data_IF_339481578398
#
_entry.id   IF_339481578398
#
_cell.length_a   1.000
_cell.length_b   1.000
_cell.length_c   1.000
_cell.angle_alpha   90.00
_cell.angle_beta   90.00
_cell.angle_gamma   90.00
#
_symmetry.space_group_name_H-M   'P 1'
#
loop_
_entity.id
_entity.type
_entity.pdbx_description
1 polymer ?
#
# COMPACT_ATOMS: atom_id res chain seq x y z
N UNK A 1 -18.80 4.03 -11.91
CA UNK A 1 -17.55 5.41 -11.48
C UNK A 1 -17.60 5.73 -9.73
N UNK A 2 -18.93 5.41 -9.29
CA UNK A 2 -18.78 5.83 -7.51
C UNK A 2 -18.13 4.62 -7.16
N UNK A 3 -17.84 3.47 -7.31
CA UNK A 3 -17.04 2.81 -6.40
C UNK A 3 -15.63 2.26 -6.91
N UNK A 4 -15.09 3.43 -7.78
CA UNK A 4 -13.98 4.13 -7.30
C UNK A 4 -13.23 5.08 -6.29
N UNK A 5 -14.11 6.08 -6.15
CA UNK A 5 -14.30 6.65 -5.26
C UNK A 5 -14.26 6.66 -3.74
N UNK A 6 -14.77 5.52 -3.46
CA UNK A 6 -14.85 4.84 -2.16
C UNK A 6 -13.62 3.98 -1.67
N UNK A 7 -13.22 3.20 -2.53
CA UNK A 7 -11.82 2.65 -2.68
C UNK A 7 -10.60 3.70 -2.35
N UNK A 8 -10.65 4.53 -3.31
CA UNK A 8 -10.17 5.91 -3.10
C UNK A 8 -9.60 6.66 -1.09
N UNK A 9 -10.47 6.62 -1.13
CA UNK A 9 -10.77 7.09 0.33
C UNK A 9 -10.25 6.40 1.48
N UNK A 10 -10.51 5.33 1.68
CA UNK A 10 -9.79 4.27 2.53
C UNK A 10 -8.37 3.94 2.52
N UNK A 11 -7.57 4.45 0.70
CA UNK A 11 -6.36 4.16 1.22
C UNK A 11 -5.41 5.53 2.37
N UNK A 12 -6.46 6.75 1.47
CA UNK A 12 -6.07 8.03 1.75
C UNK A 12 -6.31 7.76 2.96
N UNK A 13 -7.17 7.34 3.75
CA UNK A 13 -7.68 7.29 5.55
C UNK A 13 -6.47 6.75 5.84
N UNK A 14 -5.24 5.57 5.58
CA UNK A 14 -4.79 4.60 6.20
C UNK A 14 -3.38 5.16 6.17
N UNK A 15 -3.05 6.31 5.62
CA UNK A 15 -1.55 7.23 4.85
C UNK A 15 -2.22 8.57 6.27
N UNK A 16 -3.60 9.04 6.20
CA UNK A 16 -3.70 9.99 7.20
C UNK A 16 -3.72 9.95 8.33
N UNK A 17 -3.62 8.94 8.94
CA UNK A 17 -3.88 8.39 10.38
C UNK A 17 -2.10 8.69 10.61
N UNK A 18 -1.57 8.41 10.26
CA UNK A 18 -0.21 8.80 10.27
C UNK A 18 1.08 9.95 10.14
N UNK A 19 0.03 10.61 9.37
CA UNK A 19 0.33 12.53 9.63
C UNK A 19 0.86 12.97 10.35
N UNK A 20 0.19 12.90 11.72
CA UNK A 20 0.83 13.51 12.96
C UNK A 20 2.01 12.82 13.31
N UNK A 21 2.34 11.69 13.16
CA UNK A 21 4.03 11.08 12.95
C UNK A 21 4.51 11.35 12.28
N UNK A 22 4.08 11.36 11.16
CA UNK A 22 4.99 12.02 9.65
C UNK A 22 5.62 13.44 10.47
N UNK A 23 4.62 14.40 10.97
CA UNK A 23 4.88 15.94 10.54
C UNK A 23 6.11 16.07 11.98
N UNK A 24 5.81 15.36 13.44
CA UNK A 24 7.02 15.34 14.45
C UNK A 24 8.38 14.93 13.86
N UNK A 25 8.56 13.80 12.53
CA UNK A 25 9.55 13.43 12.11
C UNK A 25 10.17 14.43 10.85
N UNK A 26 9.04 15.05 10.58
CA UNK A 26 9.90 16.45 9.80
C UNK A 26 9.97 17.64 10.70
N UNK A 27 9.48 17.83 11.95
CA UNK A 27 10.21 18.65 12.76
C UNK A 27 11.06 18.73 13.65
N UNK A 28 11.51 17.09 14.04
CA UNK A 28 12.72 17.13 14.43
C UNK A 28 13.72 16.50 13.72
N UNK A 29 13.21 15.81 12.32
CA UNK A 29 14.31 15.82 11.41
C UNK A 29 15.30 17.29 11.22
N UNK A 30 14.23 18.44 11.07
CA UNK A 30 14.70 19.91 11.38
C UNK A 30 15.65 20.45 12.06
N UNK A 31 15.50 19.99 13.75
CA UNK A 31 15.95 20.57 14.56
C UNK A 31 17.67 19.42 14.71
N UNK A 32 17.40 18.51 14.55
CA UNK A 32 18.60 17.78 14.80
C UNK A 32 19.70 18.05 13.92
N UNK A 33 19.88 18.80 12.72
CA UNK A 33 21.09 18.82 11.60
C UNK A 33 21.58 20.20 11.90
N UNK A 34 23.17 19.59 12.69
CA UNK A 34 23.56 21.02 13.30
C UNK A 34 24.55 21.96 12.01
N UNK A 35 23.86 21.69 10.70
CA UNK A 35 24.33 22.25 9.83
C UNK A 35 23.94 22.38 8.79
N UNK A 36 23.54 23.79 8.37
CA UNK A 36 23.08 24.15 7.14
C UNK A 36 23.39 23.53 5.69
N UNK A 37 23.18 22.11 5.52
CA UNK A 37 22.87 21.81 4.21
C UNK A 37 21.67 22.85 3.52
N UNK A 38 22.36 23.45 2.74
CA UNK A 38 22.13 24.66 2.27
C UNK A 38 20.47 24.52 1.25
N UNK A 39 20.02 24.41 1.56
CA UNK A 39 19.02 24.40 0.38
C UNK A 39 19.54 25.16 -0.28
N UNK A 40 19.27 24.73 -2.14
CA UNK A 40 19.98 24.69 -3.20
C UNK A 40 19.51 25.94 -3.60
N UNK A 41 19.03 27.20 -3.10
CA UNK A 41 18.25 28.39 -2.77
C UNK A 41 18.24 28.68 -4.03
N UNK A 42 19.51 29.09 -4.67
CA UNK A 42 19.70 30.25 -5.90
C UNK A 42 18.94 29.79 -7.16
N UNK A 43 19.48 27.92 -7.39
CA UNK A 43 18.99 26.97 -8.57
C UNK A 43 17.41 26.46 -8.34
N UNK A 44 17.05 26.34 -7.34
CA UNK A 44 15.62 25.66 -7.26
C UNK A 44 14.84 26.62 -7.43
N UNK A 45 14.80 27.55 -6.44
CA UNK A 45 13.41 28.97 -7.17
C UNK A 45 13.71 29.75 -8.54
N UNK A 46 14.92 29.85 -8.34
CA UNK A 46 15.07 30.50 -10.24
C UNK A 46 14.34 29.97 -11.01
N UNK A 47 14.43 28.19 -11.13
CA UNK A 47 13.60 27.40 -11.94
C UNK A 47 11.85 27.45 -11.41
N UNK A 48 11.63 27.93 -10.75
CA UNK A 48 10.34 28.40 -10.52
C UNK A 48 9.55 29.74 -10.98
N UNK A 49 10.58 30.50 -11.29
CA UNK A 49 10.53 31.76 -11.39
C UNK A 49 9.85 32.78 -10.17
N UNK A 50 9.24 32.12 -9.21
CA UNK A 50 9.33 33.14 -8.11
C UNK A 50 9.79 33.91 -7.03
N UNK A 51 9.67 34.90 -6.83
CA UNK A 51 10.18 35.42 -5.70
C UNK A 51 10.36 35.15 -4.55
N UNK A 52 11.84 34.33 -4.22
CA UNK A 52 12.12 33.70 -3.29
C UNK A 52 12.02 34.62 -1.45
N UNK A 53 11.11 34.06 -0.69
CA UNK A 53 10.66 34.46 0.92
C UNK A 53 11.67 33.94 1.67
N UNK A 54 12.24 34.61 2.54
CA UNK A 54 12.58 33.95 4.04
C UNK A 54 12.05 32.66 4.22
N UNK A 55 10.44 32.47 4.00
CA UNK A 55 9.64 31.57 4.98
C UNK A 55 9.99 30.05 3.81
N UNK A 56 10.44 30.68 2.50
CA UNK A 56 10.85 29.49 1.70
C UNK A 56 11.73 28.61 1.89
N UNK A 57 12.96 30.01 2.23
CA UNK A 57 14.31 29.04 2.76
C UNK A 57 14.40 27.77 3.98
N UNK A 58 13.40 27.98 4.83
CA UNK A 58 13.32 27.44 6.04
C UNK A 58 12.14 25.93 5.78
N UNK A 59 11.43 26.34 5.11
CA UNK A 59 10.66 25.41 3.99
C UNK A 59 11.58 24.42 3.51
N UNK A 60 12.45 25.36 2.72
CA UNK A 60 13.34 23.90 1.61
C UNK A 60 13.87 23.38 2.92
N UNK A 61 14.61 23.65 3.62
CA UNK A 61 15.68 23.10 4.67
C UNK A 61 15.00 21.79 5.71
N UNK A 62 13.61 22.27 5.73
CA UNK A 62 12.81 21.10 6.47
C UNK A 62 12.33 20.17 5.68
N UNK A 63 11.58 20.23 3.89
CA UNK A 63 12.15 19.22 2.86
C UNK A 63 12.81 18.28 2.59
N UNK A 64 14.41 19.13 2.61
CA UNK A 64 15.89 18.50 2.67
C UNK A 64 16.02 17.67 4.28
N UNK A 65 16.08 18.08 4.88
CA UNK A 65 16.31 17.04 6.16
C UNK A 65 15.77 16.10 6.59
N UNK A 66 14.26 15.91 5.81
CA UNK A 66 13.16 14.98 6.00
C UNK A 66 13.40 14.35 5.33
N UNK A 67 14.13 14.15 4.08
CA UNK A 67 14.27 12.80 3.03
C UNK A 67 15.58 11.62 3.43
N UNK A 68 16.69 12.52 3.86
CA UNK A 68 17.82 11.20 4.52
C UNK A 68 16.62 10.30 5.59
N UNK A 69 16.41 11.10 6.85
CA UNK A 69 15.67 11.03 8.38
C UNK A 69 14.51 9.90 6.94
N UNK A 70 13.91 9.80 6.50
CA UNK A 70 13.03 8.76 5.60
C UNK A 70 13.70 7.62 5.17
N UNK A 71 14.80 7.53 4.56
CA UNK A 71 15.62 6.60 4.24
C UNK A 71 16.43 6.08 4.77
N UNK A 72 17.08 6.65 6.20
CA UNK A 72 17.07 5.94 7.00
C UNK A 72 16.22 5.24 8.27
N UNK A 73 15.05 5.46 8.08
CA UNK A 73 14.21 5.01 9.29
C UNK A 73 13.01 3.70 8.19
N UNK A 74 13.11 4.38 7.02
CA UNK A 74 12.24 3.42 6.54
C UNK A 74 12.51 2.56 5.54
N UNK A 75 12.97 1.26 5.28
CA UNK A 75 13.58 0.64 4.66
C UNK A 75 12.67 -0.11 3.24
N UNK A 76 11.74 -0.76 3.85
CA UNK A 76 10.67 -1.03 2.79
C UNK A 76 9.61 -0.54 2.25
N UNK A 77 9.79 -0.56 0.53
CA UNK A 77 8.73 0.33 -0.29
C UNK A 77 8.10 0.51 -0.09
N UNK A 78 6.83 -0.57 1.46
CA UNK A 78 5.51 -0.48 1.46
C UNK A 78 5.78 0.85 2.84
N UNK A 79 6.34 1.07 3.58
CA UNK A 79 6.68 2.04 4.52
C UNK A 79 7.27 3.25 4.09
N UNK A 80 7.86 3.45 2.80
CA UNK A 80 8.60 5.07 2.17
C UNK A 80 7.40 5.64 1.87
N UNK A 81 5.79 4.81 1.31
CA UNK A 81 5.17 6.01 0.69
C UNK A 81 4.37 6.78 1.58
N UNK A 82 3.87 6.50 2.29
CA UNK A 82 3.67 7.47 3.34
C UNK A 82 4.10 8.79 3.81
N UNK A 83 5.41 8.71 4.07
CA UNK A 83 6.11 9.67 4.33
C UNK A 83 6.74 10.39 3.12
N UNK A 84 6.71 9.79 1.81
CA UNK A 84 6.82 10.42 0.47
C UNK A 84 5.26 10.90 0.10
N UNK A 85 4.41 10.57 0.50
CA UNK A 85 2.95 11.22 0.14
C UNK A 85 3.07 12.50 1.41
N UNK A 86 3.58 12.47 2.46
CA UNK A 86 3.38 13.26 3.72
C UNK A 86 4.17 14.91 3.07
N UNK A 87 5.57 14.06 2.24
CA UNK A 87 6.43 15.41 2.24
C UNK A 87 5.68 16.41 1.17
N UNK A 88 5.11 15.17 0.16
CA UNK A 88 4.35 16.43 -0.90
C UNK A 88 3.05 17.54 -0.54
N UNK A 89 2.21 16.38 0.51
CA UNK A 89 1.09 17.18 0.66
C UNK A 89 1.50 18.27 1.91
N UNK A 90 3.04 18.54 2.73
CA UNK A 90 3.60 19.27 3.46
C UNK A 90 3.82 20.47 2.21
N UNK A 91 4.46 20.17 1.73
CA UNK A 91 4.55 21.25 -0.17
C UNK A 91 3.67 21.68 -0.06
N UNK A 92 2.64 21.18 -0.32
CA UNK A 92 1.28 21.67 -1.34
C UNK A 92 0.48 22.59 -0.12
N UNK A 93 0.06 22.35 1.25
CA UNK A 93 -0.53 22.84 2.56
C UNK A 93 0.90 24.64 2.47
N UNK A 94 2.27 24.58 2.04
CA UNK A 94 2.81 25.63 2.40
C UNK A 94 2.28 26.43 1.17
N UNK A 95 2.40 25.66 -0.32
CA UNK A 95 2.35 26.64 -1.45
C UNK A 95 0.81 27.29 -1.46
N UNK A 96 -0.16 26.24 -0.91
CA UNK A 96 -1.69 26.82 -1.28
C UNK A 96 -1.69 28.12 -0.15
N UNK A 97 -1.06 28.52 1.11
CA UNK A 97 -0.81 29.68 1.56
C UNK A 97 -0.45 30.98 1.10
N UNK A 98 0.06 30.69 -0.27
CA UNK A 98 0.76 31.82 -0.83
C UNK A 98 -0.09 31.59 -2.37
N UNK A 99 -1.34 30.75 -2.65
CA UNK A 99 -1.43 30.77 -3.53
C UNK A 99 -0.63 30.54 -5.03
N UNK A 100 0.18 29.28 -4.46
CA UNK A 100 0.80 28.53 -5.94
C UNK A 100 0.77 27.00 -5.53
N UNK A 101 -0.44 26.49 -5.61
CA UNK A 101 -0.38 25.12 -5.40
C UNK A 101 -0.18 24.62 -6.74
N UNK A 102 0.23 25.38 -7.35
CA UNK A 102 0.45 24.75 -8.93
C UNK A 102 1.82 24.43 -9.34
N UNK A 103 2.68 25.32 -8.44
CA UNK A 103 4.09 24.37 -8.72
C UNK A 103 4.27 24.03 -7.36
N UNK A 104 3.57 22.81 -6.41
CA UNK A 104 3.64 21.58 -5.67
C UNK A 104 4.63 21.09 -6.51
N UNK A 105 4.10 20.11 -7.68
CA UNK A 105 4.80 19.07 -8.13
C UNK A 105 6.14 19.40 -8.54
N UNK A 106 6.37 20.23 -8.91
CA UNK A 106 7.46 20.84 -9.66
C UNK A 106 8.57 21.26 -8.71
N UNK A 107 7.80 21.79 -7.26
CA UNK A 107 9.06 21.90 -5.84
C UNK A 107 9.37 20.32 -5.55
N UNK A 108 8.04 19.49 -5.74
CA UNK A 108 8.48 18.56 -5.09
C UNK A 108 9.70 17.81 -5.76
N UNK A 109 9.65 17.64 -7.19
CA UNK A 109 10.34 16.42 -8.24
C UNK A 109 11.70 16.94 -8.21
N UNK A 110 11.78 18.57 -8.33
CA UNK A 110 13.06 19.05 -7.87
C UNK A 110 13.87 18.66 -6.03
N UNK A 111 12.78 18.96 -5.12
CA UNK A 111 13.17 18.31 -4.07
C UNK A 111 13.99 16.70 -3.64
N UNK A 112 13.06 15.99 -4.66
CA UNK A 112 13.69 14.51 -4.82
C UNK A 112 14.36 14.06 -5.16
N UNK A 113 14.66 15.00 -6.87
CA UNK A 113 15.73 15.49 -7.27
C UNK A 113 16.84 15.53 -6.98
N UNK A 114 17.40 16.53 -5.97
CA UNK A 114 18.79 17.04 -5.37
C UNK A 114 18.78 16.17 -4.24
N UNK A 115 17.52 15.78 -3.49
CA UNK A 115 17.74 15.40 -2.16
C UNK A 115 18.46 13.91 -2.34
N UNK A 116 17.96 12.81 -3.20
CA UNK A 116 18.08 11.91 -3.13
C UNK A 116 19.05 11.32 -4.35
N UNK A 117 20.07 10.14 -4.40
CA UNK A 117 20.78 9.51 -5.75
C UNK A 117 19.46 8.93 -6.54
N UNK A 118 19.49 8.93 -7.93
CA UNK A 118 19.08 8.76 -8.93
C UNK A 118 18.56 7.18 -8.64
N UNK A 119 19.22 6.75 -8.08
CA UNK A 119 19.33 5.24 -7.77
C UNK A 119 18.94 4.72 -6.53
N UNK A 120 17.71 4.31 -5.87
CA UNK A 120 17.35 4.00 -4.79
C UNK A 120 15.66 3.49 -4.95
N UNK A 121 15.29 2.91 -3.74
CA UNK A 121 14.11 2.33 -3.29
C UNK A 121 13.31 3.52 -2.83
N UNK A 122 13.44 4.63 -2.48
CA UNK A 122 12.89 5.91 -1.85
C UNK A 122 13.13 6.70 -3.04
N UNK A 123 14.36 6.89 -4.05
CA UNK A 123 13.54 7.84 -5.39
C UNK A 123 12.60 6.53 -6.33
N UNK A 124 12.49 5.44 -6.21
CA UNK A 124 11.54 5.12 -7.46
C UNK A 124 9.73 5.11 -6.40
N UNK A 125 10.07 4.97 -4.88
CA UNK A 125 8.88 4.96 -4.25
C UNK A 125 8.43 6.47 -4.58
N UNK A 126 8.84 7.65 -4.18
CA UNK A 126 8.35 9.00 -4.26
C UNK A 126 8.00 9.71 -5.89
N UNK A 127 9.35 9.17 -6.52
CA UNK A 127 8.49 9.78 -7.88
C UNK A 127 8.05 9.03 -8.92
N UNK A 128 7.42 8.03 -8.70
CA UNK A 128 6.56 6.88 -8.93
C UNK A 128 4.64 7.40 -9.00
N UNK A 129 4.58 8.54 -7.88
CA UNK A 129 3.40 9.02 -7.31
C UNK A 129 2.57 10.15 -8.60
N UNK A 130 1.68 9.95 -9.00
CA UNK A 130 1.06 10.46 -9.82
C UNK A 130 -0.16 11.13 -9.11
N UNK A 131 1.19 12.67 -8.19
CA UNK A 131 -0.08 13.60 -7.30
C UNK A 131 -0.40 14.51 -8.36
N UNK A 132 -1.48 15.26 -8.12
CA UNK A 132 -2.17 16.68 -8.72
C UNK A 132 -2.64 17.06 -7.26
N UNK A 133 -3.18 18.19 -7.78
CA UNK A 133 -3.70 18.64 -6.75
C UNK A 133 -5.10 18.97 -6.50
N UNK A 134 -5.67 17.79 -7.08
CA UNK A 134 -7.34 17.49 -6.93
C UNK A 134 -7.09 16.47 -6.13
N UNK A 135 -6.22 15.50 -5.91
CA UNK A 135 -6.00 14.44 -4.63
C UNK A 135 -5.43 15.48 -3.55
N UNK A 136 -4.55 16.07 -3.46
CA UNK A 136 -4.25 16.59 -2.72
C UNK A 136 -5.76 17.62 -1.72
N UNK A 137 -6.27 18.16 -2.47
CA UNK A 137 -7.89 18.60 -2.08
C UNK A 137 -8.31 17.42 -1.38
N UNK A 138 -8.57 16.04 -1.65
CA UNK A 138 -9.09 15.35 -0.93
C UNK A 138 -8.11 14.83 -0.21
N UNK A 139 -7.39 14.97 0.16
CA UNK A 139 -5.97 14.52 1.09
C UNK A 139 -6.25 15.49 1.96
N UNK A 140 -6.15 16.90 2.11
CA UNK A 140 -6.68 17.55 2.91
C UNK A 140 -8.11 17.62 3.52
N UNK A 141 -8.96 17.47 2.78
CA UNK A 141 -10.88 17.01 3.00
C UNK A 141 -10.21 16.23 4.48
N UNK A 142 -9.45 15.05 4.12
CA UNK A 142 -9.86 13.51 4.74
C UNK A 142 -8.75 13.41 5.74
N UNK A 143 -7.48 14.50 5.91
CA UNK A 143 -6.92 14.82 7.05
C UNK A 143 -7.48 15.75 8.06
N UNK A 144 -8.33 16.82 7.32
CA UNK A 144 -9.19 17.50 8.77
C UNK A 144 -10.50 16.62 9.31
N UNK A 145 -10.61 16.16 8.02
CA UNK A 145 -11.54 14.55 9.12
C UNK A 145 -11.20 13.56 10.17
N UNK A 146 -9.98 13.55 9.85
CA UNK A 146 -9.13 12.62 10.41
C UNK A 146 -9.05 13.04 12.10
N UNK A 147 -8.66 14.30 12.10
CA UNK A 147 -8.35 15.23 12.75
C UNK A 147 -9.94 16.01 13.88
N UNK A 148 -10.86 15.95 13.30
CA UNK A 148 -11.64 16.41 13.56
C UNK A 148 -12.39 15.18 14.30
N UNK A 149 -12.16 13.79 13.63
CA UNK A 149 -12.91 12.64 14.78
C UNK A 149 -12.02 11.96 15.87
N UNK A 150 -10.96 11.90 15.56
CA UNK A 150 -9.76 10.97 16.50
C UNK A 150 -9.07 12.70 17.83
N UNK A 151 -9.37 13.84 17.40
CA UNK A 151 -8.88 14.30 18.33
C UNK A 151 -10.01 15.35 19.11
N UNK A 152 -10.17 15.01 20.31
CA UNK A 152 -10.81 15.90 21.24
C UNK A 152 -10.64 17.39 21.75
N UNK A 153 -9.70 17.88 21.65
CA UNK A 153 -8.82 18.61 22.55
C UNK A 153 -8.88 19.59 20.96
N UNK A 154 -8.38 21.05 21.57
CA UNK A 154 -9.04 22.42 20.65
C UNK A 154 -8.84 22.21 19.32
N UNK A 155 -9.60 22.61 18.10
CA UNK A 155 -9.60 22.53 16.99
C UNK A 155 -9.25 23.89 16.90
N UNK A 156 -7.90 24.53 16.38
CA UNK A 156 -7.77 25.37 15.67
C UNK A 156 -7.78 24.91 14.59
N UNK A 157 -8.71 24.64 14.04
CA UNK A 157 -9.74 24.75 12.37
C UNK A 157 -9.19 25.71 11.62
N UNK A 158 -7.97 25.63 11.04
CA UNK A 158 -7.35 25.88 10.09
C UNK A 158 -7.90 24.70 8.83
N UNK A 159 -8.84 24.10 8.23
CA UNK A 159 -9.57 24.04 7.39
C UNK A 159 -10.31 25.14 7.01
N UNK A 160 -9.90 25.60 6.05
CA UNK A 160 -10.10 26.90 5.12
C UNK A 160 -11.78 26.84 4.51
N UNK A 161 -12.56 25.21 4.63
CA UNK A 161 -13.32 25.46 3.85
C UNK A 161 -14.55 25.32 4.67
N UNK A 162 -15.11 26.45 5.34
CA UNK A 162 -15.90 26.89 6.20
C UNK A 162 -17.67 25.72 6.04
N UNK A 163 -17.90 25.56 4.63
CA UNK A 163 -19.00 24.84 4.22
C UNK A 163 -18.64 23.43 4.59
N UNK A 164 -17.51 22.52 4.34
CA UNK A 164 -17.33 21.72 4.82
C UNK A 164 -17.46 21.28 5.91
N UNK A 165 -17.10 21.90 7.10
CA UNK A 165 -17.15 21.57 8.86
C UNK A 165 -18.66 21.76 8.64
N UNK A 166 -19.55 22.99 7.99
CA UNK A 166 -20.63 23.27 8.25
C UNK A 166 -21.67 21.61 8.21
N UNK A 167 -21.30 21.16 6.92
CA UNK A 167 -22.27 20.12 6.19
C UNK A 167 -21.91 19.00 7.31
N UNK A 168 -20.60 18.76 7.54
CA UNK A 168 -19.98 17.33 8.71
C UNK A 168 -20.29 17.26 9.90
N UNK A 169 -20.65 19.04 10.50
CA UNK A 169 -21.10 19.07 12.32
C UNK A 169 -22.60 18.54 11.90
N UNK A 170 -23.43 19.13 10.78
CA UNK A 170 -24.62 18.76 10.54
C UNK A 170 -24.78 17.32 10.77
N UNK A 171 -23.94 16.38 9.81
CA UNK A 171 -23.78 15.13 10.01
C UNK A 171 -23.52 14.34 11.16
N UNK A 172 -22.77 14.66 12.11
CA UNK A 172 -22.53 14.21 12.94
C UNK A 172 -23.53 14.53 14.25
N UNK A 173 -24.33 15.60 14.10
CA UNK A 173 -25.63 16.28 14.61
C UNK A 173 -26.68 15.53 14.99
N UNK A 174 -26.75 15.21 13.33
CA UNK A 174 -28.14 13.97 13.04
C UNK A 174 -27.42 12.86 13.38
N UNK A 175 -26.19 12.01 13.53
CA UNK A 175 -26.04 10.82 14.01
C UNK A 175 -26.01 11.14 15.27
N UNK A 176 -25.66 11.86 16.29
CA UNK A 176 -25.64 11.84 17.62
C UNK A 176 -27.25 11.84 18.52
N UNK A 177 -28.34 12.74 17.61
CA UNK A 177 -29.55 12.84 17.74
C UNK A 177 -30.27 11.41 17.32
N UNK A 178 -29.94 10.81 16.74
CA UNK A 178 -30.90 9.48 16.20
C UNK A 178 -30.22 8.32 17.78
N UNK A 179 -28.74 8.45 18.25
CA UNK A 179 -28.27 7.67 19.03
C UNK A 179 -28.79 8.24 20.93
N UNK A 180 -29.85 9.28 20.71
CA UNK A 180 -30.38 9.85 21.86
C UNK A 180 -31.44 9.38 21.68
N UNK A 181 -32.41 8.70 21.11
CA UNK A 181 -33.75 8.80 20.78
C UNK A 181 -34.29 7.45 20.63
N UNK A 182 -33.10 6.92 20.64
CA UNK A 182 -33.69 5.01 20.51
C UNK A 182 -32.35 4.30 21.82
N UNK A 183 -33.30 3.50 22.29
CA UNK A 183 -33.18 2.69 23.26
C UNK A 183 -31.74 1.71 22.98
N UNK A 184 -30.54 2.07 22.66
CA UNK A 184 -29.70 1.89 23.16
C UNK A 184 -28.44 0.33 22.80
N UNK A 185 -29.63 -0.76 21.62
CA UNK A 185 -28.91 -2.09 21.77
C UNK A 185 -29.02 -2.81 20.43
N UNK A 186 -29.04 -1.69 19.25
CA UNK A 186 -28.46 -2.00 17.91
C UNK A 186 -27.81 -1.21 16.99
N UNK A 187 -27.72 0.15 17.31
CA UNK A 187 -27.15 0.77 16.38
C UNK A 187 -25.62 0.93 16.67
N UNK A 188 -25.38 -0.13 15.90
CA UNK A 188 -23.36 -0.05 15.69
C UNK A 188 -23.40 0.90 14.74
N UNK A 189 -23.18 1.75 14.77
CA UNK A 189 -22.73 2.81 13.76
C UNK A 189 -21.90 1.78 12.83
N UNK A 190 -21.75 1.05 11.90
CA UNK A 190 -21.26 -0.07 10.95
C UNK A 190 -19.76 0.17 10.65
N UNK A 191 -18.63 0.42 11.32
CA UNK A 191 -17.67 0.84 11.47
C UNK A 191 -16.50 0.14 10.37
N UNK A 192 -17.31 -1.21 10.30
CA UNK A 192 -16.82 -1.96 9.33
C UNK A 192 -17.29 -1.37 7.55
N UNK A 193 -18.85 -0.95 7.78
CA UNK A 193 -19.32 -0.85 6.12
C UNK A 193 -18.88 0.14 5.21
N UNK A 194 -17.75 1.27 5.87
CA UNK A 194 -17.22 2.38 5.10
C UNK A 194 -15.71 2.41 4.57
N UNK A 195 -14.84 0.91 5.00
CA UNK A 195 -13.57 0.99 4.44
C UNK A 195 -13.69 -0.82 4.71
N UNK A 196 -14.41 -1.78 5.35
CA UNK A 196 -14.26 -3.01 4.11
C UNK A 196 -14.26 -3.25 2.94
N UNK A 197 -12.82 -2.72 2.15
CA UNK A 197 -12.98 -3.10 0.96
C UNK A 197 -13.20 -4.50 0.69
N UNK A 198 -14.23 -4.75 -0.45
CA UNK A 198 -15.00 -6.13 -0.75
C UNK A 198 -13.95 -7.05 -0.68
N UNK A 199 -13.09 -7.59 -0.11
CA UNK A 199 -11.78 -8.26 -0.37
C UNK A 199 -12.87 -9.56 -0.41
N UNK A 200 -13.95 -10.03 -0.90
CA UNK A 200 -15.27 -10.67 -1.35
C UNK A 200 -15.35 -10.02 -2.93
N UNK A 201 -15.38 -9.21 -3.27
CA UNK A 201 -15.37 -8.67 -4.45
C UNK A 201 -14.22 -9.01 -5.29
N UNK A 202 -12.52 -8.86 -4.62
CA UNK A 202 -11.24 -9.08 -5.29
C UNK A 202 -11.40 -10.33 -5.51
N UNK A 203 -11.38 -11.04 -4.70
CA UNK A 203 -11.65 -12.88 -4.60
C UNK A 203 -12.16 -13.29 -5.75
N UNK A 204 -13.99 -12.60 -6.04
CA UNK A 204 -14.72 -13.29 -6.77
C UNK A 204 -14.25 -12.92 -8.37
N UNK A 205 -13.54 -11.81 -8.64
CA UNK A 205 -12.68 -11.09 -9.82
C UNK A 205 -11.52 -12.06 -9.98
N UNK A 206 -10.84 -12.22 -8.95
CA UNK A 206 -10.05 -13.62 -9.27
C UNK A 206 -10.61 -14.75 -9.55
N UNK A 207 -11.46 -15.21 -9.25
CA UNK A 207 -12.09 -16.71 -9.24
C UNK A 207 -12.61 -16.69 -10.79
N UNK A 208 -13.59 -15.59 -10.71
CA UNK A 208 -13.84 -15.36 -12.19
C UNK A 208 -12.94 -15.19 -13.77
N UNK A 209 -11.92 -14.63 -13.48
CA UNK A 209 -10.94 -14.12 -14.35
C UNK A 209 -10.43 -15.27 -14.37
N UNK A 210 -9.48 -16.51 -13.10
CA UNK A 210 -9.59 -17.85 -13.39
C UNK A 210 -10.28 -18.68 -14.22
N UNK A 211 -11.50 -18.74 -14.09
CA UNK A 211 -12.84 -19.70 -14.81
C UNK A 211 -12.15 -18.83 -16.03
N UNK A 212 -12.36 -17.99 -17.00
CA UNK A 212 -12.31 -17.79 -18.23
C UNK A 212 -11.10 -17.54 -18.72
N UNK A 213 -9.98 -18.11 -17.98
CA UNK A 213 -8.44 -18.15 -18.54
C UNK A 213 -8.87 -19.77 -18.60
N UNK A 214 -9.41 -20.28 -17.99
CA UNK A 214 -9.20 -21.93 -17.82
C UNK A 214 -10.33 -22.18 -19.45
N UNK A 215 -11.53 -21.79 -18.99
CA UNK A 215 -12.18 -22.18 -20.51
C UNK A 215 -11.63 -21.90 -21.44
N UNK A 216 -11.03 -20.27 -21.78
CA UNK A 216 -10.49 -20.82 -22.80
C UNK A 216 -9.12 -21.27 -23.30
N UNK A 217 -8.70 -21.79 -22.28
CA UNK A 217 -7.61 -22.91 -22.26
C UNK A 217 -8.10 -24.15 -23.02
N UNK A 218 -9.32 -24.42 -22.17
CA UNK A 218 -9.79 -25.43 -22.35
C UNK A 218 -10.24 -25.59 -24.65
N UNK A 219 -10.93 -24.51 -24.65
CA UNK A 219 -11.52 -24.31 -26.00
C UNK A 219 -10.50 -24.42 -26.92
N UNK A 220 -8.89 -23.86 -26.48
CA UNK A 220 -8.29 -23.74 -27.17
C UNK A 220 -7.49 -25.44 -27.73
N UNK A 221 -7.59 -25.95 -26.72
CA UNK A 221 -7.17 -27.60 -26.25
C UNK A 221 -8.02 -28.11 -27.52
N UNK A 222 -9.61 -28.23 -27.53
CA UNK A 222 -10.23 -28.56 -28.17
C UNK A 222 -10.41 -28.82 -29.15
N UNK A 223 -10.09 -27.39 -29.65
CA UNK A 223 -10.26 -26.92 -31.01
C UNK A 223 -8.77 -26.73 -31.74
N UNK A 224 -7.40 -26.61 -31.28
CA UNK A 224 -5.99 -26.73 -31.92
C UNK A 224 -5.79 -28.29 -32.53
N UNK A 225 -5.52 -27.96 -33.42
CA UNK A 225 -5.67 -29.61 -34.61
C UNK A 225 -3.90 -30.50 -34.51
N UNK A 226 -3.70 -29.61 -33.08
CA UNK A 226 -2.19 -30.61 -32.86
C UNK A 226 -3.10 -31.47 -31.55
N UNK A 227 -4.39 -31.76 -31.18
CA UNK A 227 -5.22 -32.92 -30.50
C UNK A 227 -4.28 -34.44 -30.91
N UNK A 228 -4.71 -34.54 -32.07
CA UNK A 228 -3.80 -35.87 -32.52
C UNK A 228 -2.28 -35.85 -32.26
N UNK A 229 -1.37 -34.80 -32.37
CA UNK A 229 0.03 -34.94 -32.05
C UNK A 229 -0.12 -34.51 -30.47
N UNK A 230 -0.47 -34.21 -29.78
CA UNK A 230 -0.38 -34.21 -28.56
C UNK A 230 -0.68 -35.76 -27.65
N UNK A 231 -1.85 -36.20 -28.39
CA UNK A 231 -2.19 -37.55 -28.27
C UNK A 231 -0.98 -38.64 -28.12
N UNK A 232 -0.41 -38.03 -29.48
CA UNK A 232 0.68 -39.13 -29.85
C UNK A 232 1.77 -38.81 -29.10
N UNK A 233 2.40 -37.83 -28.40
CA UNK A 233 2.85 -38.06 -27.48
C UNK A 233 2.87 -38.38 -26.43
N UNK A 234 2.17 -38.35 -25.77
CA UNK A 234 1.54 -38.49 -24.59
C UNK A 234 1.60 -40.18 -24.17
N UNK A 235 1.04 -40.76 -25.37
CA UNK A 235 0.89 -42.19 -25.10
C UNK A 235 1.90 -42.42 -25.71
N UNK A 236 3.04 -42.03 -26.60
CA UNK A 236 4.61 -42.78 -26.66
C UNK A 236 5.09 -42.48 -25.14
N UNK A 237 5.06 -41.42 -24.16
CA UNK A 237 5.58 -41.34 -23.06
C UNK A 237 4.90 -42.69 -21.82
N UNK A 238 3.91 -42.57 -22.30
CA UNK A 238 3.00 -43.44 -21.41
C UNK A 238 3.43 -44.93 -21.17
N UNK A 239 3.89 -45.41 -22.58
CA UNK A 239 4.22 -46.97 -23.21
C UNK A 239 5.52 -46.67 -22.96
N UNK A 240 6.66 -45.32 -23.04
CA UNK A 240 8.24 -45.84 -22.32
C UNK A 240 8.03 -46.01 -20.62
N UNK A 241 6.71 -45.10 -19.99
CA UNK A 241 7.08 -45.39 -18.32
C UNK A 241 6.39 -47.18 -18.51
N UNK A 242 5.82 -47.83 -18.77
CA UNK A 242 4.61 -48.91 -18.86
C UNK A 242 5.79 -49.99 -18.79
N UNK A 243 6.52 -49.95 -20.40
CA UNK A 243 8.00 -50.63 -20.56
C UNK A 243 9.17 -50.69 -19.44
N UNK A 244 9.19 -49.26 -19.02
CA UNK A 244 10.40 -49.01 -17.48
C UNK A 244 9.52 -49.55 -16.24
N UNK A 245 8.44 -49.77 -16.06
CA UNK A 245 7.77 -50.55 -15.00
C UNK A 245 7.85 -51.77 -15.13
N UNK A 246 7.79 -53.01 -16.42
CA UNK A 246 7.45 -53.87 -16.97
C UNK A 246 9.02 -54.46 -16.40
N UNK A 247 10.03 -53.76 -17.16
CA UNK A 247 11.73 -53.75 -17.17
C UNK A 247 12.01 -53.63 -15.21
N UNK A 248 11.33 -52.93 -14.77
CA UNK A 248 11.71 -52.80 -13.09
C UNK A 248 11.18 -54.36 -12.03
N UNK A 249 9.90 -54.63 -12.96
CA UNK A 249 9.03 -55.70 -12.71
C UNK A 249 10.17 -56.51 -12.60
N UNK A 250 10.75 -56.74 -13.75
CA UNK A 250 11.60 -58.29 -14.56
C UNK A 250 12.72 -58.08 -13.36
N UNK A 251 13.25 -57.16 -12.90
CA UNK A 251 14.21 -56.90 -11.93
C UNK A 251 13.65 -57.23 -10.32
N UNK A 252 12.96 -57.32 -10.25
CA UNK A 252 12.10 -57.40 -9.11
C UNK A 252 12.26 -58.80 -8.88
N UNK A 253 11.86 -59.84 -9.93
CA UNK A 253 11.40 -61.21 -9.81
C UNK A 253 13.02 -61.87 -9.16
N UNK A 254 13.62 -62.26 -8.32
CA UNK A 254 14.11 -63.36 -7.57
C UNK A 254 14.60 -63.34 -6.11
N UNK A 255 14.00 -61.55 -5.39
CA UNK A 255 14.34 -62.31 -4.09
C UNK A 255 13.50 -62.94 -3.83
N UNK A 256 13.70 -64.50 -3.34
CA UNK A 256 13.85 -65.49 -3.29
C UNK A 256 12.79 -65.23 -1.73
N UNK A 257 11.94 -64.65 -1.70
CA UNK A 257 11.27 -64.49 -0.08
C UNK A 257 11.22 -65.82 1.16
N UNK A 258 12.64 -65.97 1.44
CA UNK A 258 12.39 -66.80 2.23
C UNK A 258 12.13 -66.22 3.50
N UNK A 259 10.67 -66.57 4.20
CA UNK A 259 9.58 -66.56 4.86
C UNK A 259 10.74 -66.83 6.33
N UNK A 260 11.68 -65.90 6.54
CA UNK A 260 11.90 -65.62 8.24
C UNK A 260 10.72 -65.09 9.11
N UNK A 261 10.31 -66.41 9.30
CA UNK A 261 9.44 -66.84 10.34
C UNK A 261 9.93 -65.61 11.42
N UNK A 262 8.97 -64.48 12.11
CA UNK A 262 9.55 -63.56 12.54
C UNK A 262 8.38 -63.86 14.26
N UNK A 263 9.58 -64.85 14.53
CA UNK A 263 9.27 -65.54 16.17
C UNK A 263 9.91 -64.62 16.91
N UNK A 264 10.64 -63.34 17.30
CA UNK A 264 11.15 -62.64 18.59
C UNK A 264 10.72 -61.70 19.01
N UNK A 265 10.21 -62.53 20.16
CA UNK A 265 10.03 -61.46 21.31
C UNK A 265 10.98 -60.62 21.83
N UNK A 266 10.85 -59.29 21.43
CA UNK A 266 11.65 -58.43 22.42
C UNK A 266 10.40 -57.45 23.29
N UNK A 267 10.21 -58.04 24.15
CA UNK A 267 10.15 -57.40 25.69
C UNK A 267 11.11 -55.60 25.75
N UNK A 268 11.15 -54.55 24.94
CA UNK A 268 12.21 -53.61 25.57
C UNK A 268 11.40 -52.77 26.54
N UNK A 269 11.14 -53.38 28.03
CA UNK A 269 10.89 -52.26 29.34
C UNK A 269 12.00 -50.68 29.54
N UNK A 270 10.63 -50.01 29.44
CA UNK A 270 11.81 -48.61 29.53
C UNK A 270 11.25 -47.92 31.28
N UNK A 271 12.42 -48.55 32.13
CA UNK A 271 13.08 -47.34 32.79
C UNK A 271 13.16 -46.19 32.66
N UNK A 272 12.28 -45.42 33.37
CA UNK A 272 12.06 -43.95 33.40
C UNK A 272 13.07 -43.52 35.02
N UNK A 273 13.78 -42.77 35.04
CA UNK A 273 14.22 -42.00 35.88
C UNK A 273 14.02 -40.62 35.87
#
# INVERSE_FOLDING_TARGET
>A
MEHVDVILNCVIYEFVKNFSTYKEHIDYAFGSIEEKQLCPSNSLYSSLQTNVTYNDMESCSKCFSYIPYVDLRYKTVEKIKGPCLFLYYWIYKHLKKQSKEDKTKQLYDITIEKALKTDGPLWDTCKKYNLNNDYMKNLDITYCLYKLVNNKEDLDLTCEEPQFYESLKNITKICDQDVRTESLNNIECDKNAICQNNISFFIVITVVTMLIIFTLFVILYKFLPYNSWIHRRIKEKINKWKNMDEEFNMFQSSESYNSISSDKIYNVLYQYD
#
